data_IF_786784523800
#
_entry.id   IF_786784523800
#
_cell.length_a   1.000
_cell.length_b   1.000
_cell.length_c   1.000
_cell.angle_alpha   90.00
_cell.angle_beta   90.00
_cell.angle_gamma   90.00
#
_symmetry.space_group_name_H-M   'P 1'
#
loop_
_entity.id
_entity.type
_entity.pdbx_description
1 polymer ?
#
# COMPACT_ATOMS: atom_id res chain seq x y z
N UNK A 1 -3.33 -34.95 44.34
CA UNK A 1 -3.53 -34.57 42.93
C UNK A 1 -3.58 -32.85 42.59
N UNK A 2 -4.51 -32.32 42.92
CA UNK A 2 -4.16 -30.77 43.06
C UNK A 2 -2.95 -29.69 43.06
N UNK A 3 -1.93 -30.57 44.19
CA UNK A 3 -1.13 -29.91 44.28
C UNK A 3 0.13 -30.14 43.07
N UNK A 4 -0.22 -31.15 42.31
CA UNK A 4 1.03 -31.60 40.92
C UNK A 4 0.18 -30.45 40.00
N UNK A 5 -1.31 -30.35 39.92
CA UNK A 5 -1.65 -29.79 38.65
C UNK A 5 -1.33 -28.32 39.04
N UNK A 6 -1.53 -27.47 40.01
CA UNK A 6 -0.91 -26.27 40.76
C UNK A 6 0.72 -26.03 40.28
N UNK A 7 1.70 -27.28 40.52
CA UNK A 7 2.80 -27.29 40.04
C UNK A 7 3.07 -27.12 38.18
N UNK A 8 2.05 -28.16 37.78
CA UNK A 8 2.48 -28.06 36.60
C UNK A 8 1.63 -26.84 35.98
N UNK A 9 0.59 -26.22 36.22
CA UNK A 9 0.23 -24.61 35.69
C UNK A 9 1.67 -23.94 35.93
N UNK A 10 1.98 -23.64 37.17
CA UNK A 10 3.16 -22.73 37.18
C UNK A 10 4.62 -22.70 36.27
N UNK A 11 4.50 -24.27 36.13
CA UNK A 11 5.42 -24.51 35.28
C UNK A 11 5.24 -24.36 33.69
N UNK A 12 4.14 -24.21 33.72
CA UNK A 12 3.59 -24.14 32.24
C UNK A 12 3.61 -22.41 31.74
N UNK A 13 3.42 -21.85 32.57
CA UNK A 13 3.62 -20.10 33.08
C UNK A 13 4.88 -19.65 32.70
N UNK A 14 6.09 -20.36 33.68
CA UNK A 14 7.24 -19.94 33.88
C UNK A 14 7.89 -20.53 32.33
N UNK A 15 7.67 -21.43 31.55
CA UNK A 15 7.49 -22.02 29.88
C UNK A 15 7.37 -20.64 28.98
N UNK A 16 6.14 -20.56 29.01
CA UNK A 16 5.31 -19.35 28.05
C UNK A 16 6.12 -18.13 28.28
N UNK A 17 6.25 -17.90 29.82
CA UNK A 17 7.09 -16.51 30.10
C UNK A 17 9.05 -16.55 29.42
N UNK A 18 9.34 -17.90 29.75
CA UNK A 18 10.59 -17.71 28.96
C UNK A 18 10.62 -18.08 27.46
N UNK A 19 9.71 -18.75 27.13
CA UNK A 19 9.70 -18.69 25.43
C UNK A 19 9.05 -16.85 25.02
N UNK A 20 8.39 -16.17 25.54
CA UNK A 20 8.52 -14.82 25.28
C UNK A 20 9.29 -13.77 25.63
N UNK A 21 9.82 -13.76 26.31
CA UNK A 21 10.89 -13.25 26.80
C UNK A 21 12.50 -13.40 26.22
N UNK A 22 12.52 -14.47 26.44
CA UNK A 22 14.03 -15.07 25.46
C UNK A 22 14.17 -15.82 24.39
N UNK A 23 13.44 -16.49 23.45
CA UNK A 23 13.21 -17.33 22.17
C UNK A 23 13.75 -16.20 21.22
N UNK A 24 14.45 -16.60 20.41
CA UNK A 24 15.36 -16.42 19.35
C UNK A 24 14.26 -15.70 18.22
N UNK A 25 14.32 -14.22 17.77
CA UNK A 25 13.47 -14.29 16.50
C UNK A 25 14.21 -13.79 15.68
N UNK A 26 13.80 -13.73 14.06
CA UNK A 26 14.17 -13.52 12.89
C UNK A 26 13.78 -11.48 12.56
N UNK A 27 13.69 -11.01 13.61
CA UNK A 27 13.60 -9.57 13.24
C UNK A 27 14.70 -8.30 14.68
N UNK A 28 15.13 -7.44 13.68
CA UNK A 28 16.41 -6.70 14.51
C UNK A 28 15.66 -5.53 14.81
N UNK A 29 14.19 -5.26 16.01
CA UNK A 29 13.85 -3.89 15.60
C UNK A 29 14.69 -2.65 15.85
N UNK A 30 14.24 -1.41 15.06
CA UNK A 30 15.33 -0.16 15.43
C UNK A 30 14.28 0.27 16.56
N UNK A 31 14.83 0.96 17.22
CA UNK A 31 13.90 2.31 18.27
C UNK A 31 13.46 2.92 17.47
N UNK A 32 11.97 3.70 17.75
CA UNK A 32 11.52 5.00 17.03
C UNK A 32 10.63 5.76 17.66
N UNK A 33 10.43 6.77 17.82
CA UNK A 33 9.34 7.51 18.55
C UNK A 33 8.63 8.20 17.41
N UNK A 34 7.73 7.80 16.94
CA UNK A 34 7.00 9.04 16.04
C UNK A 34 6.50 10.25 16.42
N UNK A 35 6.43 11.29 15.99
CA UNK A 35 5.41 12.37 16.17
C UNK A 35 4.42 12.26 16.81
N UNK A 36 3.58 12.92 17.33
CA UNK A 36 2.38 12.60 18.22
C UNK A 36 1.34 12.73 17.11
N UNK A 37 0.34 11.96 17.12
CA UNK A 37 -0.48 11.54 16.07
C UNK A 37 -1.39 13.00 15.55
N UNK A 38 -1.34 13.03 14.50
CA UNK A 38 -2.60 14.85 14.56
C UNK A 38 -4.24 14.16 14.73
N UNK A 39 -4.72 15.04 15.41
CA UNK A 39 -6.11 14.91 15.89
C UNK A 39 -6.63 14.63 14.28
N UNK A 40 -8.40 13.85 14.54
CA UNK A 40 -8.78 13.25 13.34
C UNK A 40 -9.66 14.89 13.67
N UNK A 41 -9.49 15.79 13.90
CA UNK A 41 -10.30 17.39 12.96
C UNK A 41 -9.73 18.32 12.05
N UNK A 42 -10.25 19.19 11.72
CA UNK A 42 -9.71 19.95 10.39
C UNK A 42 -9.87 19.33 9.37
N UNK A 43 -8.62 19.17 8.65
CA UNK A 43 -8.38 18.54 7.31
C UNK A 43 -8.82 16.80 7.77
N UNK A 44 -8.81 16.64 8.51
CA UNK A 44 -8.76 15.39 9.13
C UNK A 44 -9.72 14.86 9.57
N UNK A 45 -11.15 15.67 9.81
CA UNK A 45 -12.59 15.63 10.53
C UNK A 45 -13.07 14.14 10.59
N UNK A 46 -13.38 13.76 11.29
CA UNK A 46 -13.87 12.53 10.88
C UNK A 46 -15.66 12.22 10.15
N UNK A 47 -15.76 11.97 9.35
CA UNK A 47 -16.97 11.77 8.64
C UNK A 47 -17.29 10.47 7.93
N UNK A 48 -18.66 10.19 7.28
CA UNK A 48 -19.24 8.95 6.81
C UNK A 48 -19.07 8.93 5.53
N UNK A 49 -18.44 9.56 4.60
CA UNK A 49 -19.04 10.13 3.23
C UNK A 49 -18.52 8.96 2.59
N UNK A 50 -17.63 8.16 2.74
CA UNK A 50 -17.42 6.71 2.47
C UNK A 50 -18.87 5.46 2.63
N UNK A 51 -19.34 5.84 3.51
CA UNK A 51 -20.89 5.10 3.67
C UNK A 51 -21.47 4.35 2.35
N UNK A 52 -21.25 5.23 1.29
CA UNK A 52 -22.33 4.07 0.07
C UNK A 52 -20.94 3.52 -0.94
N UNK A 53 -20.00 3.27 -0.34
CA UNK A 53 -19.21 2.59 -1.35
C UNK A 53 -19.97 1.45 -1.92
N UNK A 54 -20.20 0.98 -3.20
CA UNK A 54 -20.21 -0.05 -3.39
C UNK A 54 -19.52 -1.02 -4.08
N UNK A 55 -19.31 -2.42 -3.45
CA UNK A 55 -19.13 -3.34 -3.73
C UNK A 55 -19.56 -4.01 -4.85
N UNK A 56 -18.48 -4.57 -5.81
CA UNK A 56 -18.09 -4.86 -7.13
C UNK A 56 -17.16 -6.33 -7.14
N UNK A 57 -17.81 -7.44 -7.17
CA UNK A 57 -18.12 -8.78 -7.12
C UNK A 57 -16.73 -9.03 -7.95
N UNK A 58 -16.12 -9.93 -7.76
CA UNK A 58 -14.83 -10.49 -8.28
C UNK A 58 -15.00 -11.99 -8.88
N UNK A 59 -16.01 -12.57 -8.50
CA UNK A 59 -16.73 -13.72 -8.49
C UNK A 59 -15.64 -14.83 -7.00
N UNK A 60 -14.45 -15.16 -7.18
CA UNK A 60 -13.98 -15.98 -6.28
C UNK A 60 -12.57 -15.13 -6.30
N UNK A 61 -11.73 -14.97 -5.12
CA UNK A 61 -11.09 -14.62 -5.23
C UNK A 61 -10.82 -13.31 -3.54
N UNK A 62 -9.92 -13.11 -3.35
CA UNK A 62 -9.32 -12.09 -2.24
C UNK A 62 -8.57 -10.88 -1.93
N UNK A 63 -8.59 -10.18 -1.62
CA UNK A 63 -7.36 -9.16 -1.23
C UNK A 63 -7.18 -8.60 -2.76
N UNK A 64 -7.87 -7.60 -3.17
CA UNK A 64 -7.67 -7.13 -4.69
C UNK A 64 -7.03 -5.75 -4.13
N UNK A 65 -5.29 -5.58 -4.15
CA UNK A 65 -5.18 -5.06 -3.43
C UNK A 65 -4.75 -3.70 -4.13
N UNK A 66 -4.60 -3.83 -5.54
CA UNK A 66 -4.66 -2.48 -6.23
C UNK A 66 -5.61 -2.90 -7.43
N UNK A 67 -6.32 -1.95 -8.08
CA UNK A 67 -7.09 -1.67 -9.25
C UNK A 67 -6.35 -0.75 -10.14
N UNK A 68 -7.00 -0.80 -11.31
CA UNK A 68 -6.35 -0.61 -12.54
C UNK A 68 -7.55 -0.59 -13.34
N UNK A 69 -7.47 0.93 -14.19
CA UNK A 69 -8.93 1.18 -15.59
C UNK A 69 -7.94 1.19 -16.64
N UNK A 70 -8.86 0.27 -17.54
CA UNK A 70 -8.44 0.70 -19.22
C UNK A 70 -8.72 1.71 -19.78
N UNK A 71 -8.88 1.74 -20.97
CA UNK A 71 -9.45 3.07 -21.99
C UNK A 71 -10.98 3.03 -22.34
N UNK A 72 -10.84 1.52 -22.18
CA UNK A 72 -12.63 1.34 -22.02
C UNK A 72 -13.43 1.65 -20.95
N UNK A 73 -12.99 2.19 -19.69
CA UNK A 73 -13.17 1.87 -18.34
C UNK A 73 -13.61 0.73 -17.82
N UNK A 74 -12.81 -0.74 -18.54
CA UNK A 74 -13.10 -1.74 -17.66
C UNK A 74 -11.98 -1.97 -16.34
N UNK A 75 -12.52 -2.87 -15.39
CA UNK A 75 -11.77 -2.63 -14.42
C UNK A 75 -10.64 -3.83 -14.13
N UNK A 76 -9.42 -3.81 -14.05
CA UNK A 76 -8.70 -4.73 -13.30
C UNK A 76 -7.91 -4.83 -12.17
N UNK A 77 -8.33 -6.09 -11.01
CA UNK A 77 -7.81 -5.93 -10.12
C UNK A 77 -6.76 -7.22 -9.82
N UNK A 78 -5.90 -7.18 -8.85
CA UNK A 78 -4.82 -8.20 -8.97
C UNK A 78 -5.36 -9.19 -7.65
N UNK A 79 -5.49 -10.50 -7.50
CA UNK A 79 -5.83 -10.79 -6.17
C UNK A 79 -4.98 -11.33 -5.51
N UNK A 80 -4.59 -12.26 -4.44
CA UNK A 80 -3.98 -12.84 -3.27
C UNK A 80 -3.13 -13.97 -4.00
N UNK A 81 -3.83 -14.57 -4.98
CA UNK A 81 -3.24 -16.28 -5.32
C UNK A 81 -2.68 -16.08 -6.82
N UNK A 82 -2.67 -14.45 -7.58
CA UNK A 82 -2.07 -14.54 -8.99
C UNK A 82 -3.24 -13.81 -9.84
N UNK A 83 -4.01 -14.45 -9.95
CA UNK A 83 -5.07 -14.24 -10.92
C UNK A 83 -5.25 -12.60 -10.67
N UNK A 84 -5.59 -11.68 -12.01
CA UNK A 84 -5.74 -10.39 -12.41
C UNK A 84 -7.55 -10.80 -13.11
N UNK A 85 -8.52 -10.19 -12.01
CA UNK A 85 -9.42 -10.34 -12.84
C UNK A 85 -10.17 -9.12 -13.44
N UNK A 86 -10.65 -9.17 -14.54
CA UNK A 86 -10.77 -7.81 -15.40
C UNK A 86 -12.92 -8.34 -14.80
N UNK A 87 -13.22 -6.58 -14.76
CA UNK A 87 -14.85 -6.73 -14.99
C UNK A 87 -15.28 -5.94 -15.63
N UNK A 88 -16.61 -5.75 -16.54
CA UNK A 88 -16.98 -4.92 -17.51
C UNK A 88 -17.13 -3.28 -16.37
N UNK A 89 -16.97 -2.37 -17.33
CA UNK A 89 -17.17 -0.92 -16.85
C UNK A 89 -18.06 -0.34 -15.51
N UNK A 90 -19.45 -1.40 -15.97
CA UNK A 90 -20.49 -1.35 -14.96
C UNK A 90 -20.29 -2.31 -13.26
N UNK A 91 -18.92 -3.18 -13.08
CA UNK A 91 -18.72 -3.71 -12.69
C UNK A 91 -19.24 -4.88 -12.47
N UNK A 92 -19.79 -5.54 -13.60
CA UNK A 92 -20.16 -7.07 -13.85
C UNK A 92 -19.29 -8.05 -14.78
N UNK A 93 -19.56 -9.14 -15.01
CA UNK A 93 -19.37 -10.51 -15.65
C UNK A 93 -17.65 -10.31 -15.31
N UNK A 94 -17.38 -10.45 -14.29
CA UNK A 94 -15.76 -11.35 -13.64
C UNK A 94 -15.69 -12.26 -14.52
N UNK A 95 -13.72 -11.92 -15.24
CA UNK A 95 -13.26 -12.93 -15.82
C UNK A 95 -12.07 -12.73 -15.29
N UNK A 96 -11.46 -14.22 -15.75
CA UNK A 96 -9.61 -14.20 -14.79
C UNK A 96 -9.29 -13.53 -16.60
N UNK A 97 -8.43 -12.82 -16.56
CA UNK A 97 -7.61 -12.30 -17.59
C UNK A 97 -6.66 -12.55 -17.80
N UNK A 98 -5.62 -12.88 -16.96
CA UNK A 98 -4.09 -13.09 -16.56
C UNK A 98 -3.87 -13.97 -15.49
N UNK A 99 -2.62 -14.50 -15.37
CA UNK A 99 -2.03 -15.34 -13.57
C UNK A 99 -0.53 -15.12 -14.26
N UNK A 100 -0.25 -14.07 -13.26
CA UNK A 100 0.77 -13.80 -12.93
C UNK A 100 1.80 -15.08 -12.06
N UNK A 101 0.86 -16.06 -11.25
CA UNK A 101 1.13 -17.10 -10.35
C UNK A 101 2.31 -16.45 -9.54
N UNK A 102 1.80 -15.76 -9.05
CA UNK A 102 2.88 -14.63 -8.16
C UNK A 102 1.82 -13.82 -7.10
N UNK A 103 1.85 -12.64 -6.54
CA UNK A 103 1.08 -12.22 -5.76
C UNK A 103 1.27 -10.62 -6.41
N UNK A 104 0.15 -10.12 -7.63
CA UNK A 104 -0.03 -8.96 -8.06
C UNK A 104 -0.71 -7.51 -6.97
N UNK A 105 0.48 -6.38 -6.49
CA UNK A 105 -0.11 -5.78 -6.35
C UNK A 105 -0.24 -4.21 -6.27
N UNK A 106 0.80 -3.71 -7.39
CA UNK A 106 0.18 -2.57 -8.24
C UNK A 106 0.23 -3.07 -9.53
N UNK A 107 -0.84 -2.03 -10.44
CA UNK A 107 -1.39 -2.33 -11.69
C UNK A 107 -1.59 -0.95 -11.84
N UNK A 108 -0.92 -0.45 -13.20
CA UNK A 108 -1.01 0.29 -14.21
C UNK A 108 -1.03 0.08 -15.48
N UNK A 109 -2.13 1.00 -16.51
CA UNK A 109 -1.87 0.59 -17.98
C UNK A 109 -0.99 2.10 -18.91
N UNK A 110 0.43 1.33 -19.52
CA UNK A 110 0.43 1.61 -20.04
C UNK A 110 0.02 2.62 -21.24
N UNK A 111 0.98 3.74 -22.07
CA UNK A 111 0.04 4.00 -23.33
C UNK A 111 -0.25 3.21 -24.44
N UNK A 112 0.39 2.22 -24.27
CA UNK A 112 0.44 0.83 -25.61
C UNK A 112 -1.10 0.04 -25.23
N UNK A 113 -1.86 0.18 -23.64
CA UNK A 113 -2.46 -0.70 -23.17
C UNK A 113 -2.22 -1.92 -22.80
N UNK A 114 -0.99 -1.89 -22.60
CA UNK A 114 -0.37 -3.06 -21.68
C UNK A 114 -0.65 -2.90 -20.03
N UNK A 115 -0.93 -3.87 -19.61
CA UNK A 115 -1.20 -3.74 -18.08
C UNK A 115 0.20 -3.77 -17.49
N UNK A 116 0.80 -2.85 -16.71
CA UNK A 116 2.60 -3.15 -15.91
C UNK A 116 2.11 -3.97 -14.28
N UNK A 117 2.66 -4.57 -14.28
CA UNK A 117 2.55 -4.97 -12.52
C UNK A 117 3.55 -5.13 -11.74
N UNK A 118 3.39 -4.53 -10.89
CA UNK A 118 4.14 -4.69 -9.80
C UNK A 118 4.05 -6.12 -8.66
N UNK A 119 4.61 -7.34 -9.57
CA UNK A 119 4.34 -8.42 -8.68
C UNK A 119 5.02 -8.79 -7.50
N UNK A 120 4.76 -8.76 -6.28
CA UNK A 120 5.98 -9.10 -4.92
C UNK A 120 6.68 -10.34 -5.38
N UNK A 121 6.14 -11.56 -6.05
CA UNK A 121 6.98 -12.32 -5.68
C UNK A 121 7.53 -12.80 -7.30
N UNK A 122 7.03 -12.24 -8.66
CA UNK A 122 7.71 -12.25 -9.52
C UNK A 122 8.47 -11.11 -10.37
N UNK A 123 8.66 -10.22 -9.67
CA UNK A 123 9.29 -8.68 -10.16
C UNK A 123 8.15 -7.85 -11.23
N UNK A 124 8.87 -7.14 -12.07
CA UNK A 124 8.57 -5.92 -12.76
C UNK A 124 7.84 -6.45 -13.99
N UNK A 125 6.29 -6.60 -14.11
CA UNK A 125 6.01 -7.49 -15.30
C UNK A 125 5.13 -6.56 -16.21
N UNK A 126 4.92 -7.00 -17.91
CA UNK A 126 3.92 -6.31 -18.61
C UNK A 126 3.14 -7.57 -18.97
N UNK A 127 1.74 -7.20 -19.15
CA UNK A 127 0.49 -8.23 -19.76
C UNK A 127 0.40 -7.81 -20.81
N UNK A 128 0.37 -8.06 -21.72
CA UNK A 128 -0.42 -7.83 -23.57
C UNK A 128 -1.91 -7.76 -23.36
N UNK A 129 -2.66 -7.13 -23.98
CA UNK A 129 -4.02 -6.70 -24.36
C UNK A 129 -4.63 -8.76 -24.63
N UNK A 130 -3.99 -9.70 -25.11
CA UNK A 130 -3.82 -11.42 -24.91
C UNK A 130 -4.19 -11.96 -23.96
N UNK A 131 -3.37 -10.98 -22.60
CA UNK A 131 -3.10 -11.89 -21.25
C UNK A 131 -1.73 -12.43 -20.81
N UNK A 132 -1.12 -12.25 -22.24
CA UNK A 132 0.17 -12.78 -22.16
C UNK A 132 1.32 -12.27 -21.10
N UNK A 133 1.93 -12.86 -20.07
CA UNK A 133 2.32 -11.75 -19.31
C UNK A 133 4.02 -11.89 -19.71
N UNK A 134 4.45 -11.09 -19.45
CA UNK A 134 6.38 -11.12 -19.98
C UNK A 134 6.87 -10.16 -18.53
N UNK A 135 8.06 -10.79 -18.31
CA UNK A 135 8.70 -10.29 -17.23
C UNK A 135 9.85 -9.26 -17.62
N UNK A 136 9.75 -7.79 -17.58
CA UNK A 136 10.47 -6.93 -17.77
C UNK A 136 11.96 -6.87 -16.39
N UNK A 137 11.71 -7.17 -15.27
CA UNK A 137 13.09 -7.27 -14.44
C UNK A 137 12.48 -7.92 -13.50
N UNK A 138 13.40 -8.82 -12.70
CA UNK A 138 13.66 -9.19 -11.62
C UNK A 138 14.21 -9.24 -10.38
N UNK A 139 15.38 -8.46 -11.26
CA UNK A 139 16.46 -7.78 -10.51
C UNK A 139 16.93 -6.27 -10.60
N UNK A 140 17.49 -5.06 -9.24
CA UNK A 140 18.37 -4.12 -10.03
C UNK A 140 19.42 -4.26 -9.50
N UNK A 141 20.64 -3.42 -10.02
CA UNK A 141 22.08 -3.41 -9.80
C UNK A 141 22.65 -4.55 -9.46
N UNK A 142 22.11 -5.80 -9.69
CA UNK A 142 22.78 -6.73 -9.29
C UNK A 142 22.22 -7.46 -8.12
N UNK A 143 20.98 -6.85 -7.78
CA UNK A 143 20.15 -7.24 -6.70
C UNK A 143 18.72 -7.96 -6.31
N UNK A 144 18.73 -9.36 -6.98
CA UNK A 144 16.78 -9.67 -6.87
C UNK A 144 15.89 -8.44 -5.89
N UNK A 145 15.08 -8.53 -6.36
CA UNK A 145 13.90 -7.46 -5.58
C UNK A 145 13.28 -8.60 -4.63
N UNK A 146 12.70 -7.95 -3.32
CA UNK A 146 12.19 -8.53 -2.07
C UNK A 146 11.12 -9.02 -2.48
N UNK A 147 10.17 -7.54 -2.07
CA UNK A 147 9.16 -7.42 -2.22
C UNK A 147 8.61 -6.30 -3.30
N UNK A 148 8.17 -6.35 -4.62
CA UNK A 148 7.30 -4.88 -5.22
C UNK A 148 6.03 -4.81 -4.53
N UNK A 149 6.06 -3.98 -4.41
CA UNK A 149 4.25 -3.32 -4.32
C UNK A 149 3.63 -2.53 -4.97
N UNK A 150 4.40 -1.19 -5.72
CA UNK A 150 2.85 -0.43 -6.35
C UNK A 150 4.16 0.59 -7.51
N UNK A 151 3.66 0.56 -8.83
CA UNK A 151 3.79 1.41 -10.01
C UNK A 151 3.24 2.20 -10.71
N UNK A 152 3.69 2.94 -10.93
CA UNK A 152 3.41 4.11 -12.37
C UNK A 152 4.38 4.77 -13.30
N UNK A 153 3.81 4.97 -14.37
CA UNK A 153 4.52 4.99 -15.53
C UNK A 153 4.53 6.82 -16.18
N UNK A 154 5.31 6.93 -16.47
CA UNK A 154 5.81 8.35 -16.83
C UNK A 154 5.53 8.43 -18.42
N UNK A 155 5.17 9.78 -18.62
CA UNK A 155 4.62 9.99 -19.97
C UNK A 155 5.92 9.43 -21.00
N UNK A 156 7.23 8.97 -20.73
CA UNK A 156 8.19 8.67 -21.39
C UNK A 156 8.66 7.23 -21.49
N UNK A 157 7.54 6.49 -20.76
CA UNK A 157 7.58 5.04 -20.69
C UNK A 157 8.49 4.86 -19.40
N UNK A 158 9.21 5.75 -18.99
CA UNK A 158 9.80 5.42 -17.40
C UNK A 158 9.24 4.47 -16.31
N UNK A 159 8.92 3.54 -16.22
CA UNK A 159 8.55 3.12 -14.97
C UNK A 159 8.74 3.10 -13.59
N UNK A 160 7.91 4.02 -12.79
CA UNK A 160 8.38 4.02 -11.14
C UNK A 160 7.65 3.01 -10.42
N UNK A 161 8.95 2.38 -9.74
CA UNK A 161 7.94 1.22 -8.28
C UNK A 161 8.72 1.10 -6.95
N UNK A 162 8.45 0.62 -6.65
CA UNK A 162 8.60 0.23 -4.77
C UNK A 162 8.98 -0.66 -4.94
N UNK A 163 9.77 -1.28 -4.25
CA UNK A 163 10.24 -2.09 -3.72
C UNK A 163 10.13 -2.25 -1.47
N UNK A 164 8.86 -2.25 -1.33
CA UNK A 164 8.59 -2.57 0.16
C UNK A 164 9.39 -3.02 1.16
N UNK A 165 10.25 -4.01 0.71
CA UNK A 165 11.50 -4.54 1.30
C UNK A 165 12.37 -5.86 0.76
N UNK A 166 13.47 -5.49 0.67
CA UNK A 166 14.66 -5.96 0.31
C UNK A 166 15.08 -7.54 0.71
N UNK A 167 14.77 -7.31 2.41
CA UNK A 167 14.21 -8.24 3.22
C UNK A 167 13.51 -9.29 3.59
N UNK A 168 12.58 -8.71 3.72
CA UNK A 168 11.77 -9.51 3.89
C UNK A 168 10.48 -9.76 2.70
N UNK A 169 9.96 -11.23 2.27
CA UNK A 169 8.46 -11.32 1.34
C UNK A 169 7.61 -10.86 2.17
N UNK A 170 6.73 -10.84 1.17
CA UNK A 170 5.12 -10.23 1.30
C UNK A 170 4.82 -11.23 2.46
N UNK A 171 4.58 -12.30 2.45
CA UNK A 171 4.40 -13.55 3.65
C UNK A 171 4.85 -12.84 5.02
N UNK A 172 5.68 -11.75 5.01
CA UNK A 172 6.21 -11.87 6.50
C UNK A 172 6.29 -9.87 6.45
N UNK A 173 5.34 -9.31 5.81
CA UNK A 173 5.55 -8.08 5.63
C UNK A 173 4.98 -7.29 6.90
N UNK A 174 4.47 -7.86 7.66
CA UNK A 174 4.21 -7.45 9.49
C UNK A 174 5.48 -7.30 9.93
N UNK A 175 6.90 -8.46 9.62
CA UNK A 175 7.74 -8.31 10.17
C UNK A 175 8.85 -7.15 9.74
N UNK A 176 8.74 -6.84 8.86
CA UNK A 176 9.36 -5.45 8.39
C UNK A 176 8.61 -4.25 9.34
N UNK A 177 7.69 -4.26 9.43
CA UNK A 177 7.28 -3.38 9.82
C UNK A 177 7.48 -2.90 11.02
N UNK A 178 7.40 -4.24 12.06
CA UNK A 178 8.04 -4.77 13.44
C UNK A 178 9.33 -4.63 13.49
N UNK A 179 10.08 -4.51 12.36
CA UNK A 179 11.29 -4.30 12.44
C UNK A 179 11.69 -2.83 12.73
N UNK A 180 10.54 -2.13 11.59
CA UNK A 180 11.08 -0.96 11.27
C UNK A 180 12.98 -0.34 11.06
N UNK A 181 13.09 -1.33 9.81
CA UNK A 181 14.66 -0.64 9.49
C UNK A 181 14.20 -0.29 8.17
N UNK A 182 14.87 0.31 7.40
CA UNK A 182 15.18 1.05 6.16
C UNK A 182 15.52 0.12 4.83
N UNK A 183 14.57 -1.05 4.91
CA UNK A 183 14.65 -2.24 4.32
C UNK A 183 13.62 -1.63 2.36
N UNK A 184 13.16 -0.87 2.32
CA UNK A 184 12.54 -0.56 1.13
C UNK A 184 13.45 0.30 0.41
N UNK A 185 12.74 0.79 -1.17
CA UNK A 185 13.10 1.84 -1.72
C UNK A 185 11.91 1.79 -3.45
N UNK A 186 12.93 3.46 -3.60
CA UNK A 186 12.17 3.55 -5.15
C UNK A 186 12.90 3.03 -6.07
N UNK A 187 12.20 2.66 -7.11
CA UNK A 187 13.19 2.35 -8.43
C UNK A 187 12.77 2.81 -9.44
N UNK A 188 13.51 3.01 -10.22
CA UNK A 188 13.01 3.27 -12.39
C UNK A 188 13.55 2.49 -13.19
N UNK A 189 12.64 1.68 -13.86
CA UNK A 189 12.60 1.09 -14.96
C UNK A 189 12.86 1.79 -16.30
N UNK A 190 13.83 1.74 -17.15
CA UNK A 190 14.02 2.92 -18.49
C UNK A 190 13.63 1.82 -19.95
N UNK A 191 12.87 1.78 -20.51
CA UNK A 191 12.14 1.21 -21.75
C UNK A 191 13.43 1.33 -22.83
N UNK A 192 14.12 2.15 -22.64
CA UNK A 192 15.16 2.20 -23.56
C UNK A 192 16.13 1.34 -23.20
N UNK A 193 16.71 1.36 -22.28
CA UNK A 193 18.16 0.48 -21.53
C UNK A 193 17.76 -0.89 -21.29
N UNK A 194 16.36 -0.87 -20.70
CA UNK A 194 15.14 -2.21 -20.03
C UNK A 194 16.47 -2.65 -18.91
N UNK A 195 16.88 -2.01 -18.31
CA UNK A 195 17.19 -1.73 -16.63
C UNK A 195 16.45 -1.16 -16.11
N UNK A 196 16.42 -1.67 -14.92
CA UNK A 196 15.84 -1.12 -13.13
C UNK A 196 17.54 -0.03 -12.17
N UNK A 197 16.99 0.92 -12.03
CA UNK A 197 17.92 1.34 -11.17
C UNK A 197 17.36 2.02 -9.80
N UNK A 198 17.52 2.26 -8.47
CA UNK A 198 17.58 2.73 -7.15
C UNK A 198 17.48 3.99 -7.55
N UNK A 199 16.33 4.67 -7.30
CA UNK A 199 16.11 6.46 -6.99
C UNK A 199 16.27 6.85 -5.74
N UNK A 200 15.46 6.40 -4.80
CA UNK A 200 15.49 6.75 -3.65
C UNK A 200 15.94 5.13 -2.61
N UNK A 201 17.08 4.99 -1.96
CA UNK A 201 17.07 3.52 -1.02
C UNK A 201 16.57 4.47 0.46
N UNK A 202 16.53 2.95 1.75
CA UNK A 202 16.71 3.48 2.87
C UNK A 202 14.85 4.18 3.12
N UNK A 203 14.26 3.51 2.58
CA UNK A 203 12.62 3.85 3.05
C UNK A 203 11.97 3.04 3.90
N UNK A 204 10.84 3.14 4.99
CA UNK A 204 10.85 2.15 5.27
C UNK A 204 8.92 1.71 4.88
N UNK A 205 9.70 0.57 5.00
CA UNK A 205 8.15 0.11 4.26
C UNK A 205 7.58 0.72 2.79
N UNK A 206 8.47 1.29 1.66
CA UNK A 206 8.04 1.83 0.34
C UNK A 206 6.86 1.25 -0.17
N UNK A 207 5.38 2.27 -0.42
CA UNK A 207 4.30 1.60 -0.91
C UNK A 207 3.90 2.27 -1.58
N UNK A 208 2.82 2.66 -2.01
CA UNK A 208 2.18 3.21 -3.32
C UNK A 208 3.22 4.26 -3.74
N UNK A 209 3.40 4.43 -5.25
CA UNK A 209 3.72 5.70 -6.09
C UNK A 209 3.14 6.18 -7.38
N UNK A 210 3.24 7.32 -7.41
CA UNK A 210 2.52 8.43 -8.51
C UNK A 210 3.50 9.02 -9.21
N UNK A 211 3.64 9.16 -10.27
CA UNK A 211 4.15 10.33 -11.29
C UNK A 211 3.16 11.52 -10.76
N UNK A 212 3.75 12.78 -11.20
CA UNK A 212 3.07 13.87 -10.85
C UNK A 212 2.59 14.24 -12.32
N UNK A 213 1.18 15.12 -12.14
CA UNK A 213 0.60 15.42 -13.76
C UNK A 213 2.01 16.34 -14.73
N UNK A 214 2.81 16.98 -13.96
CA UNK A 214 3.78 17.50 -14.95
C UNK A 214 5.33 16.78 -15.31
N UNK A 215 5.04 15.63 -14.74
CA UNK A 215 5.98 15.08 -14.62
C UNK A 215 7.18 15.19 -14.10
N UNK A 216 6.88 16.10 -13.49
CA UNK A 216 8.25 17.17 -12.66
C UNK A 216 8.89 16.41 -11.40
N UNK A 217 7.79 15.43 -10.91
CA UNK A 217 8.62 14.71 -9.66
C UNK A 217 7.73 13.71 -9.69
N UNK A 218 7.96 12.43 -8.94
CA UNK A 218 7.23 10.93 -8.29
C UNK A 218 7.20 11.05 -6.44
N UNK A 219 5.87 10.96 -6.69
CA UNK A 219 5.91 10.62 -4.64
C UNK A 219 6.28 8.98 -4.45
N UNK A 220 6.72 9.08 -3.24
CA UNK A 220 6.23 7.09 -2.44
C UNK A 220 5.90 7.01 -1.48
N UNK A 221 4.90 6.83 -0.79
CA UNK A 221 4.23 6.55 0.06
C UNK A 221 4.89 5.83 1.18
N UNK A 222 5.70 6.17 2.57
CA UNK A 222 6.79 5.85 3.43
C UNK A 222 5.82 5.10 4.51
N UNK A 223 5.07 3.82 4.44
CA UNK A 223 4.40 2.98 5.26
C UNK A 223 4.59 3.19 6.91
N UNK A 224 5.59 3.04 7.01
CA UNK A 224 6.59 2.91 8.32
C UNK A 224 6.64 4.04 9.25
N UNK A 225 6.73 5.67 8.27
CA UNK A 225 7.41 6.23 8.99
C UNK A 225 5.75 7.39 8.56
N UNK A 226 4.40 7.23 8.57
CA UNK A 226 4.06 7.87 8.21
C UNK A 226 3.72 8.83 7.44
N UNK A 227 4.07 9.29 6.40
CA UNK A 227 4.39 10.17 5.72
C UNK A 227 4.52 9.69 3.64
N UNK A 228 4.40 10.91 2.96
CA UNK A 228 5.32 10.81 1.85
C UNK A 228 6.26 11.43 1.34
N UNK A 229 7.06 10.55 0.71
CA UNK A 229 8.63 11.11 0.27
C UNK A 229 7.88 11.60 -1.68
N UNK A 230 8.70 12.86 -1.89
CA UNK A 230 8.85 13.04 -3.32
C UNK A 230 10.48 13.13 -3.85
N UNK A 231 10.31 12.59 -5.28
CA UNK A 231 11.73 12.74 -5.90
C UNK A 231 11.80 13.30 -7.02
N UNK A 232 12.59 14.44 -6.98
CA UNK A 232 11.93 15.16 -8.66
C UNK A 232 12.69 14.87 -9.43
N UNK A 233 12.70 14.52 -10.87
CA UNK A 233 12.53 14.26 -11.64
C UNK A 233 13.35 15.31 -12.65
N UNK A 234 12.97 16.50 -12.77
CA UNK A 234 13.30 17.89 -13.30
C UNK A 234 13.15 18.77 -12.44
N UNK A 235 13.86 19.99 -13.22
CA UNK A 235 14.33 21.44 -12.78
C UNK A 235 15.45 21.20 -11.84
N UNK A 236 15.41 22.86 -10.79
CA UNK A 236 16.44 22.72 -9.98
C UNK A 236 16.90 21.86 -9.16
N UNK A 237 15.86 20.99 -9.03
CA UNK A 237 16.20 20.15 -7.37
C UNK A 237 16.27 18.77 -8.32
N UNK A 238 16.09 18.27 -9.74
CA UNK A 238 16.37 16.97 -10.21
C UNK A 238 17.43 16.04 -9.38
N UNK A 239 16.90 15.21 -9.17
CA UNK A 239 17.52 13.86 -8.32
C UNK A 239 17.61 13.99 -6.86
N UNK A 240 16.62 14.96 -6.47
CA UNK A 240 16.83 15.44 -4.95
C UNK A 240 15.38 15.11 -4.39
N UNK A 241 15.61 14.30 -2.86
CA UNK A 241 14.31 14.16 -2.51
C UNK A 241 14.10 15.10 -0.90
N UNK A 242 12.44 15.40 -0.76
CA UNK A 242 12.01 15.71 0.09
C UNK A 242 10.75 15.43 0.65
N UNK A 243 10.73 15.95 1.59
CA UNK A 243 9.08 15.45 2.28
C UNK A 243 8.24 15.92 1.78
N UNK A 244 6.87 15.32 1.43
CA UNK A 244 5.79 15.89 0.54
C UNK A 244 5.01 15.99 1.64
N UNK A 245 4.50 15.24 2.46
CA UNK A 245 3.65 15.85 3.60
C UNK A 245 3.99 14.27 4.48
N UNK A 246 3.83 14.83 5.79
CA UNK A 246 4.56 14.13 7.05
C UNK A 246 3.40 14.00 7.93
N UNK A 247 3.95 13.05 9.05
CA UNK A 247 2.59 12.98 10.20
C UNK A 247 1.19 12.56 9.85
N UNK A 248 1.30 11.71 9.17
CA UNK A 248 -0.68 11.52 8.40
C UNK A 248 -0.93 10.64 9.81
N UNK A 249 -2.40 11.02 9.64
CA UNK A 249 -2.97 10.41 11.01
C UNK A 249 -3.27 8.50 10.44
N UNK A 250 -3.21 7.98 9.63
CA UNK A 250 -2.82 6.74 9.72
C UNK A 250 -1.57 6.10 8.74
N UNK A 251 -2.12 5.04 8.61
CA UNK A 251 -0.53 4.59 7.69
C UNK A 251 -1.18 4.48 5.80
N UNK A 252 0.29 5.02 5.47
CA UNK A 252 -0.09 5.68 3.74
C UNK A 252 -0.01 4.44 3.43
N UNK A 253 -0.83 4.49 2.42
CA UNK A 253 -0.27 3.10 1.05
C UNK A 253 -0.26 3.35 0.13
N UNK A 254 -1.30 3.00 -1.12
CA UNK A 254 -1.20 3.29 -2.25
C UNK A 254 -1.48 4.67 -2.52
N UNK A 255 -0.94 5.53 -3.28
CA UNK A 255 -1.17 6.83 -3.81
C UNK A 255 -1.51 6.62 -5.82
N UNK A 256 -2.15 7.60 -5.57
CA UNK A 256 -2.29 8.07 -7.17
C UNK A 256 -2.39 9.29 -7.47
N UNK A 257 -1.87 10.13 -8.61
CA UNK A 257 -2.43 10.97 -9.45
C UNK A 257 -3.76 10.94 -9.96
N UNK A 258 -4.41 12.26 -10.21
CA UNK A 258 -6.08 11.82 -10.80
C UNK A 258 -5.23 12.82 -12.38
N UNK A 259 -4.12 12.88 -12.70
CA UNK A 259 -3.82 13.49 -14.24
C UNK A 259 -4.07 14.53 -14.32
N UNK A 260 -4.40 15.68 -13.26
CA UNK A 260 -4.89 16.85 -13.57
C UNK A 260 -4.32 17.53 -12.24
N UNK A 261 -4.89 17.83 -11.04
CA UNK A 261 -3.88 18.38 -10.01
C UNK A 261 -3.97 17.79 -8.75
N UNK A 262 -4.20 16.35 -8.24
CA UNK A 262 -4.26 16.22 -7.02
C UNK A 262 -4.06 14.35 -7.22
N UNK A 263 -3.53 14.44 -5.91
CA UNK A 263 -3.19 12.88 -5.76
C UNK A 263 -4.80 12.19 -4.68
N UNK A 264 -5.05 11.41 -4.71
CA UNK A 264 -5.39 10.45 -3.67
C UNK A 264 -4.54 9.68 -3.08
N UNK A 265 -4.60 9.75 -1.78
CA UNK A 265 -3.73 8.45 -0.90
C UNK A 265 -4.55 8.13 -0.23
N UNK A 266 -4.22 6.65 -0.16
CA UNK A 266 -5.22 5.59 0.61
C UNK A 266 -4.32 5.42 2.49
N UNK A 267 -4.92 5.53 3.29
CA UNK A 267 -4.75 5.03 4.78
C UNK A 267 -5.27 3.99 4.70
N UNK A 268 -4.56 2.84 4.88
CA UNK A 268 -5.00 1.34 5.12
C UNK A 268 -5.48 1.11 6.34
N UNK A 269 -5.15 2.23 7.16
CA UNK A 269 -5.85 1.74 8.81
C UNK A 269 -5.56 3.57 9.68
N UNK A 270 -6.39 3.84 10.65
CA UNK A 270 -5.86 4.94 11.51
C UNK A 270 -4.54 4.35 12.57
N UNK A 271 -3.66 5.28 12.76
CA UNK A 271 -2.75 4.84 13.94
C UNK A 271 -3.50 4.91 14.94
N UNK A 272 -2.36 3.66 15.52
CA UNK A 272 -2.81 3.04 16.78
C UNK A 272 -1.80 3.66 17.95
N UNK A 273 -2.36 3.76 18.86
CA UNK A 273 -1.75 4.23 20.22
C UNK A 273 -0.58 3.42 21.08
N UNK A 274 -1.15 1.99 20.45
CA UNK A 274 -0.38 0.72 21.08
C UNK A 274 0.83 0.97 20.28
N UNK A 275 0.69 0.81 18.99
CA UNK A 275 2.04 1.09 18.50
C UNK A 275 2.86 2.20 18.20
N UNK A 276 2.03 3.07 18.59
CA UNK A 276 2.83 4.42 18.60
C UNK A 276 3.64 4.88 20.02
N UNK A 277 2.71 4.53 20.69
CA UNK A 277 3.56 4.78 22.18
C UNK A 277 4.03 3.42 23.02
N UNK A 278 3.80 2.48 22.26
CA UNK A 278 4.60 1.69 23.46
C UNK A 278 5.72 0.61 22.41
N UNK A 279 5.02 0.17 21.19
CA UNK A 279 5.61 -0.65 20.32
C UNK A 279 7.18 -0.52 19.97
N UNK A 280 6.50 0.88 18.68
CA UNK A 280 7.64 1.29 18.31
C UNK A 280 8.73 2.11 18.65
N UNK A 281 8.35 2.64 19.85
CA UNK A 281 9.64 3.56 20.85
C UNK A 281 10.33 2.33 21.79
N UNK A 282 9.92 0.54 21.91
CA UNK A 282 10.66 -0.10 22.44
C UNK A 282 10.54 -1.24 21.56
N UNK A 283 11.53 -1.39 21.59
CA UNK A 283 12.07 -2.95 20.25
C UNK A 283 11.99 -4.05 20.95
N UNK A 284 12.26 -4.15 22.05
CA UNK A 284 12.30 -5.47 23.23
C UNK A 284 10.83 -5.78 22.76
N UNK A 285 9.75 -4.97 23.47
CA UNK A 285 8.03 -5.73 23.01
C UNK A 285 7.72 -5.92 21.60
N UNK A 286 8.24 -5.53 20.66
CA UNK A 286 8.15 -5.78 19.36
C UNK A 286 8.69 -7.11 19.09
N UNK A 287 9.97 -7.95 19.64
CA UNK A 287 9.76 -9.29 20.29
C UNK A 287 9.20 -10.17 20.52
N UNK A 288 8.82 -9.84 21.82
CA UNK A 288 7.64 -10.02 22.83
C UNK A 288 6.41 -10.37 21.90
N UNK A 289 5.85 -9.41 21.16
CA UNK A 289 4.55 -9.20 20.51
C UNK A 289 5.23 -10.41 19.23
N UNK A 290 5.99 -10.20 18.53
CA UNK A 290 6.83 -10.84 17.51
C UNK A 290 6.28 -12.61 17.64
N UNK A 291 6.51 -13.20 18.78
CA UNK A 291 6.41 -14.35 19.44
C UNK A 291 4.76 -15.13 19.88
N UNK A 292 4.05 -13.79 19.73
CA UNK A 292 2.40 -13.82 20.23
C UNK A 292 2.15 -14.67 19.13
N UNK A 293 0.77 -15.39 18.85
CA UNK A 293 -0.06 -15.95 17.86
C UNK A 293 -0.65 -15.11 17.14
N UNK A 294 -0.42 -15.05 16.03
CA UNK A 294 -0.97 -14.05 14.91
C UNK A 294 -2.38 -13.50 15.61
N UNK A 295 -3.02 -14.05 16.16
CA UNK A 295 -4.28 -13.30 16.37
C UNK A 295 -4.56 -12.41 17.71
N UNK A 296 -3.09 -12.31 18.52
CA UNK A 296 -2.70 -11.91 19.12
C UNK A 296 -1.66 -10.04 18.98
N UNK A 297 -0.98 -10.58 17.80
CA UNK A 297 -0.25 -9.16 17.39
C UNK A 297 -1.37 -8.23 16.81
N UNK A 298 -1.08 -7.00 17.10
CA UNK A 298 -2.13 -5.68 16.49
C UNK A 298 -2.43 -6.02 15.17
N UNK A 299 -3.61 -5.66 14.22
CA UNK A 299 -4.41 -5.99 13.70
C UNK A 299 -4.96 -4.79 12.98
N UNK A 300 -4.26 -4.11 11.51
CA UNK A 300 -5.40 -2.85 11.42
C UNK A 300 -6.94 -2.94 11.29
N UNK A 301 -7.26 -1.51 12.26
CA UNK A 301 -8.94 -1.83 12.11
C UNK A 301 -9.47 -1.39 11.09
N UNK A 302 -10.30 -1.79 11.09
CA UNK A 302 -11.57 -1.39 9.65
C UNK A 302 -12.01 -0.37 10.15
N UNK A 303 -11.76 0.71 8.75
CA UNK A 303 -11.89 1.88 8.49
C UNK A 303 -11.73 2.14 6.88
N UNK A 304 -12.50 3.12 6.48
CA UNK A 304 -12.34 3.33 5.70
C UNK A 304 -11.90 4.70 5.23
N UNK A 305 -10.60 5.29 5.51
CA UNK A 305 -9.84 6.62 5.38
C UNK A 305 -9.02 6.57 4.06
N UNK A 306 -9.57 7.60 3.34
CA UNK A 306 -8.93 8.38 1.46
C UNK A 306 -8.71 9.95 2.31
N UNK A 307 -7.71 10.14 1.44
CA UNK A 307 -7.42 11.72 1.51
C UNK A 307 -6.97 11.78 -0.12
N UNK A 308 -7.37 13.18 -0.11
CA UNK A 308 -6.85 13.92 -1.51
C UNK A 308 -5.85 15.12 -1.11
N UNK A 309 -4.92 15.22 -1.74
CA UNK A 309 -3.87 15.85 -1.63
C UNK A 309 -3.68 17.03 -2.95
N UNK A 310 -3.37 18.51 -2.71
CA UNK A 310 -3.37 19.12 -3.73
C UNK A 310 -1.43 18.38 -4.35
N UNK A 311 -0.75 19.07 -5.72
CA UNK A 311 0.40 19.26 -5.74
C UNK A 311 1.30 19.58 -4.70
N UNK A 312 1.14 20.37 -3.93
CA UNK A 312 1.94 20.88 -2.67
C UNK A 312 1.50 20.32 -1.06
N UNK A 313 0.94 19.37 -1.57
CA UNK A 313 0.60 18.56 -0.46
C UNK A 313 -0.13 18.53 1.13
N UNK A 314 -0.81 19.60 1.24
CA UNK A 314 -1.87 20.00 1.40
C UNK A 314 -3.60 18.94 1.31
N UNK A 315 -4.12 19.09 2.37
CA UNK A 315 -5.05 18.22 2.30
C UNK A 315 -5.92 18.83 1.74
N UNK A 316 -6.79 18.23 0.13
CA UNK A 316 -7.94 19.28 -0.21
C UNK A 316 -9.55 18.55 -0.31
N UNK A 317 -9.20 17.10 0.22
CA UNK A 317 -10.43 16.52 0.44
C UNK A 317 -10.34 15.26 1.41
N UNK A 318 -10.78 14.67 1.71
CA UNK A 318 -11.24 14.06 3.13
C UNK A 318 -12.66 12.99 3.52
N UNK A 319 -12.20 11.87 2.73
CA UNK A 319 -13.43 10.57 2.83
C UNK A 319 -13.03 9.54 4.21
N UNK A 320 -13.79 9.38 4.65
CA UNK A 320 -13.81 8.60 5.48
C UNK A 320 -15.25 7.73 6.31
N UNK A 321 -15.09 6.52 6.59
CA UNK A 321 -16.25 5.58 7.04
C UNK A 321 -15.45 4.44 8.27
N UNK A 322 -16.37 4.75 9.69
CA UNK A 322 -15.47 4.00 10.90
C UNK A 322 -16.78 3.11 10.87
N UNK A 323 -18.58 3.12 10.07
CA UNK A 323 -19.21 1.97 10.43
C UNK A 323 -18.17 0.67 10.24
N UNK A 324 -19.24 -0.52 11.34
CA UNK A 324 -18.43 -1.93 11.54
C UNK A 324 -18.60 -2.48 9.97
N UNK A 325 -19.62 -2.43 8.85
CA UNK A 325 -19.66 -2.67 7.85
C UNK A 325 -19.01 -2.13 6.69
N UNK A 326 -18.10 -0.93 7.06
CA UNK A 326 -17.90 0.14 6.14
C UNK A 326 -16.62 -1.09 5.11
N UNK A 327 -16.56 -0.38 3.80
CA UNK A 327 -15.28 -1.27 3.25
C UNK A 327 -14.03 -0.44 3.36
N UNK A 328 -13.55 -1.47 4.11
CA UNK A 328 -12.24 -1.19 4.83
C UNK A 328 -11.06 -1.75 4.55
N UNK A 329 -9.59 -1.23 5.42
CA UNK A 329 -8.22 -1.49 4.84
C UNK A 329 -8.04 -0.96 3.05
N UNK A 330 -8.55 0.06 3.00
CA UNK A 330 -8.52 0.20 1.47
C UNK A 330 -6.99 0.38 1.29
N UNK A 331 -6.75 -0.28 0.69
CA UNK A 331 -5.33 -0.06 -0.23
C UNK A 331 -4.94 0.63 -1.33
N UNK A 332 -5.44 0.36 -1.98
CA UNK A 332 -5.37 1.65 -3.01
C UNK A 332 -6.21 2.70 -3.68
N UNK A 333 -6.25 3.70 -4.69
CA UNK A 333 -7.82 4.20 -4.60
C UNK A 333 -7.44 5.26 -6.37
N UNK A 334 -8.05 4.76 -7.15
CA UNK A 334 -7.69 5.37 -8.60
C UNK A 334 -8.90 5.94 -8.89
N UNK A 335 -8.99 7.90 -9.24
CA UNK A 335 -9.70 8.36 -9.94
C UNK A 335 -10.18 7.85 -11.67
N UNK A 336 -11.27 7.45 -11.81
CA UNK A 336 -11.81 7.81 -13.44
C UNK A 336 -13.12 8.19 -13.41
N UNK A 337 -13.17 8.63 -14.57
CA UNK A 337 -15.00 9.22 -14.68
C UNK A 337 -15.65 9.74 -14.10
N UNK A 338 -15.07 10.54 -12.81
CA UNK A 338 -15.79 10.90 -11.60
C UNK A 338 -16.06 10.24 -10.59
N UNK A 339 -15.86 8.72 -10.53
CA UNK A 339 -15.39 7.93 -9.45
C UNK A 339 -14.34 7.65 -9.17
N UNK A 340 -13.93 7.47 -7.93
CA UNK A 340 -13.04 6.88 -7.05
C UNK A 340 -13.39 4.70 -7.24
N UNK A 341 -12.19 4.37 -7.88
CA UNK A 341 -12.10 2.70 -7.28
C UNK A 341 -11.23 2.15 -6.35
N UNK A 342 -11.42 1.47 -5.90
CA UNK A 342 -10.50 0.95 -4.23
C UNK A 342 -10.13 -0.40 -4.55
N UNK A 343 -8.95 -0.46 -4.13
CA UNK A 343 -8.45 -2.01 -3.82
C UNK A 343 -8.33 -2.17 -2.58
N UNK A 344 -7.88 -2.97 -1.71
CA UNK A 344 -8.19 -3.47 -0.69
C UNK A 344 -7.62 -4.42 -0.16
N UNK A 345 -7.15 -4.62 1.09
CA UNK A 345 -6.40 -5.87 1.44
C UNK A 345 -6.99 -6.88 2.89
N UNK A 346 -8.52 -5.97 2.82
CA UNK A 346 -9.12 -6.53 3.87
C UNK A 346 -10.33 -7.05 2.99
N UNK A 347 -11.18 -6.73 2.02
CA UNK A 347 -12.10 -7.60 1.59
C UNK A 347 -12.09 -8.05 0.02
N UNK A 348 -12.92 -9.00 -0.33
CA UNK A 348 -13.05 -9.32 -1.39
C UNK A 348 -13.74 -9.38 -2.51
N UNK A 349 -13.91 -7.81 -3.03
CA UNK A 349 -14.72 -7.62 -3.52
C UNK A 349 -13.41 -5.85 -3.97
N UNK A 350 -13.48 -5.26 -5.46
CA UNK A 350 -13.56 -4.12 -5.66
C UNK A 350 -14.40 -3.07 -4.93
N UNK A 351 -14.02 -1.73 -4.40
CA UNK A 351 -14.92 -0.47 -4.21
C UNK A 351 -14.92 0.53 -4.94
N UNK A 352 -16.40 1.02 -5.16
CA UNK A 352 -16.26 2.21 -6.37
C UNK A 352 -17.34 3.01 -5.64
N UNK A 353 -16.86 4.45 -5.68
CA UNK A 353 -17.82 5.70 -4.87
C UNK A 353 -18.02 6.50 -6.12
N UNK A 354 -18.88 7.04 -6.00
CA UNK A 354 -19.32 8.14 -6.90
C UNK A 354 -19.07 9.80 -6.73
N UNK A 355 -18.05 10.58 -7.01
CA UNK A 355 -17.73 11.71 -6.74
C UNK A 355 -18.91 12.67 -7.11
N UNK A 356 -19.37 13.46 -5.74
CA UNK A 356 -20.26 14.19 -6.30
C UNK A 356 -19.79 15.03 -7.27
N UNK A 357 -20.78 15.49 -8.28
CA UNK A 357 -19.98 16.84 -9.36
C UNK A 357 -19.93 18.04 -8.22
N UNK A 358 -18.98 18.26 -8.68
CA UNK A 358 -18.13 19.63 -7.94
C UNK A 358 -19.87 20.95 -8.46
N UNK A 359 -20.40 21.45 -7.47
CA UNK A 359 -21.20 22.31 -7.84
C UNK A 359 -20.45 23.91 -8.01
N UNK A 360 -20.45 24.30 -9.39
CA UNK A 360 -19.77 25.25 -9.82
C UNK A 360 -20.74 26.53 -9.46
N UNK A 361 -20.66 27.18 -8.16
CA UNK A 361 -21.20 28.16 -7.77
C UNK A 361 -20.49 29.33 -8.48
N UNK A 362 -21.51 29.61 -9.64
CA UNK A 362 -20.69 31.28 -10.49
C UNK A 362 -20.91 32.23 -9.52
N UNK A 363 -19.80 32.92 -9.24
CA UNK A 363 -19.94 34.54 -8.62
C UNK A 363 -20.74 35.21 -8.63
#
# INVERSE_FOLDING_TARGET
MKRNIAAFIVALIAATLAYLLFAPVSIAPAAWTPPPAPSLTGPYEQNSRLAPVQRLNLGQGHSPEDVALDADGRIYAGLEDGRIVQLQPDGTQPRVFADTHGRPLGLVFDARGNLLVADALKGLLSIDKAGQVKLLAAEAEGAKFGCLNDLDVAADGTIYFTEASNKFPMSQHVSDLLEHQPNGRLLAWDPKTQKARTLLPGLYFANGVAVSPDQSFVLVAETGMYRVQRVWLSGPKQGQADVFVDNLPGFPDGISANGKDKFWLALVTPRQALLDRFLLPHPFLRKVVFRLPKSLQPAPQRYSFVLALDTQGHVVDNLQNGARDCYSQIANVVEHNGALYFGSIGEDTVGRFILAPKVVVNP
#
